data_IF_395220473784
#
_entry.id   IF_395220473784
#
_cell.length_a   1.000
_cell.length_b   1.000
_cell.length_c   1.000
_cell.angle_alpha   90.00
_cell.angle_beta   90.00
_cell.angle_gamma   90.00
#
_symmetry.space_group_name_H-M   'P 1'
#
loop_
_entity.id
_entity.type
_entity.pdbx_description
1 polymer ?
#
# COMPACT_ATOMS: atom_id res chain seq x y z
N UNK A 1 3.45 27.04 -21.11
CA UNK A 1 2.93 26.07 -20.00
C UNK A 1 1.78 25.00 -20.10
N UNK A 2 2.17 23.40 -20.64
CA UNK A 2 0.90 22.96 -20.58
C UNK A 2 0.31 22.29 -19.37
N UNK A 3 -1.18 21.77 -19.82
CA UNK A 3 -1.85 21.77 -18.67
C UNK A 3 -1.88 19.61 -18.61
N UNK A 4 -1.65 19.41 -17.86
CA UNK A 4 -1.57 17.74 -17.59
C UNK A 4 -1.96 17.70 -15.48
N UNK A 5 -2.60 16.21 -15.81
CA UNK A 5 -3.02 15.75 -14.19
C UNK A 5 -1.26 15.22 -13.88
N UNK A 6 -0.64 15.47 -13.20
CA UNK A 6 0.47 14.92 -12.70
C UNK A 6 0.56 15.12 -11.13
N UNK A 7 -0.07 15.15 -10.19
CA UNK A 7 -0.21 15.34 -8.76
C UNK A 7 -1.61 14.49 -8.43
N UNK A 8 -1.27 14.05 -7.72
CA UNK A 8 -2.61 12.89 -6.99
C UNK A 8 -2.79 13.52 -5.53
N UNK A 9 -3.76 14.10 -5.18
CA UNK A 9 -3.99 14.60 -4.14
C UNK A 9 -4.45 13.72 -2.82
N UNK A 10 -5.07 12.96 -3.19
CA UNK A 10 -6.24 12.14 -1.82
C UNK A 10 -6.40 10.64 -2.59
N UNK A 11 -6.59 9.45 -2.00
CA UNK A 11 -6.81 8.17 -2.64
C UNK A 11 -8.17 7.97 -2.01
N UNK A 12 -8.99 7.55 -1.72
CA UNK A 12 -10.39 6.85 -1.08
C UNK A 12 -10.55 5.23 -1.10
N UNK A 13 -10.61 4.81 -0.14
CA UNK A 13 -10.80 3.40 0.36
C UNK A 13 -12.32 3.23 1.08
N UNK A 14 -13.17 2.29 0.52
CA UNK A 14 -14.29 1.59 1.43
C UNK A 14 -14.10 1.12 2.17
N UNK A 15 -14.26 1.36 3.74
CA UNK A 15 -14.54 -0.19 4.38
C UNK A 15 -15.74 -0.17 4.90
N UNK A 16 -15.84 -0.81 6.23
CA UNK A 16 -17.26 -1.49 6.33
C UNK A 16 -17.10 -0.42 7.96
N UNK A 17 -16.07 -0.78 8.61
CA UNK A 17 -15.91 -0.31 9.88
C UNK A 17 -14.97 0.59 10.16
N UNK A 18 -14.74 1.57 9.80
CA UNK A 18 -13.69 2.99 10.43
C UNK A 18 -12.87 2.84 11.29
N UNK A 19 -13.29 2.51 12.40
CA UNK A 19 -12.28 2.43 13.63
C UNK A 19 -11.50 0.70 13.56
N UNK A 20 -12.41 0.11 13.22
CA UNK A 20 -11.16 -1.43 12.48
C UNK A 20 -10.28 -1.32 11.75
N UNK A 21 -10.55 -0.42 10.85
CA UNK A 21 -9.59 -0.17 9.48
C UNK A 21 -8.48 1.32 9.61
N UNK A 22 -9.10 1.78 10.96
CA UNK A 22 -8.13 3.01 11.19
C UNK A 22 -7.09 1.77 11.72
N UNK A 23 -7.51 1.24 12.82
CA UNK A 23 -6.75 0.66 14.07
C UNK A 23 -5.35 -0.74 13.28
N UNK A 24 -6.02 -1.06 11.66
CA UNK A 24 -4.99 -1.72 11.25
C UNK A 24 -4.18 -0.72 10.31
N UNK A 25 -4.51 0.23 9.58
CA UNK A 25 -3.97 0.97 8.92
C UNK A 25 -2.88 1.86 10.06
N UNK A 26 -3.08 2.15 11.12
CA UNK A 26 -2.19 2.42 12.13
C UNK A 26 -1.02 2.09 12.64
N UNK A 27 -1.90 0.80 13.49
CA UNK A 27 -0.95 0.10 14.09
C UNK A 27 -0.40 -1.15 13.38
N UNK A 28 -0.64 -1.62 12.38
CA UNK A 28 -0.13 -3.00 11.89
C UNK A 28 0.86 -1.87 10.54
N UNK A 29 -0.11 -1.45 9.72
CA UNK A 29 0.95 -1.11 8.71
C UNK A 29 1.82 0.23 8.91
N UNK A 30 1.37 1.13 10.28
CA UNK A 30 2.26 2.18 10.67
C UNK A 30 2.18 3.15 9.82
N UNK A 31 1.08 3.81 9.31
CA UNK A 31 0.93 4.58 8.39
C UNK A 31 0.56 5.87 9.71
N UNK A 32 0.57 7.52 9.31
CA UNK A 32 0.37 8.27 10.18
C UNK A 32 -0.91 8.64 10.43
N UNK A 33 -1.77 8.76 11.35
CA UNK A 33 -3.13 9.37 11.26
C UNK A 33 -3.18 10.56 11.06
N UNK A 34 -3.81 11.19 10.54
CA UNK A 34 -3.77 12.71 10.91
C UNK A 34 -4.77 13.61 11.66
N UNK A 35 -6.41 12.70 11.01
CA UNK A 35 -7.53 13.01 11.64
C UNK A 35 -8.50 11.98 11.73
N UNK A 36 -9.27 12.21 12.47
CA UNK A 36 -10.68 10.97 12.27
C UNK A 36 -11.95 12.11 12.22
N UNK A 37 -12.92 12.15 11.46
CA UNK A 37 -14.20 12.77 11.14
C UNK A 37 -15.03 11.28 11.57
N UNK A 38 -16.63 11.99 11.92
CA UNK A 38 -16.96 10.76 11.59
C UNK A 38 -17.28 9.87 10.37
N UNK A 39 -17.49 8.49 10.95
CA UNK A 39 -17.25 7.98 9.15
C UNK A 39 -16.07 8.18 8.56
N UNK A 40 -14.79 8.99 8.82
CA UNK A 40 -13.85 8.18 7.92
C UNK A 40 -12.23 9.04 8.70
N UNK A 41 -11.54 8.59 8.42
CA UNK A 41 -9.84 8.23 9.04
C UNK A 41 -9.13 8.40 7.52
N UNK A 42 -8.36 10.07 7.88
CA UNK A 42 -7.75 10.45 6.91
C UNK A 42 -5.93 10.03 7.15
N UNK A 43 -5.14 9.39 6.33
CA UNK A 43 -3.64 9.26 6.75
C UNK A 43 -2.88 10.01 5.92
N UNK A 44 -1.44 10.47 6.38
CA UNK A 44 -0.71 10.97 5.45
C UNK A 44 0.29 9.65 4.63
N UNK A 45 0.39 9.49 3.58
CA UNK A 45 1.02 8.50 3.16
C UNK A 45 1.81 9.06 1.97
N UNK A 46 3.40 9.58 2.34
CA UNK A 46 4.30 9.92 1.31
C UNK A 46 3.82 11.82 1.01
N UNK A 47 3.04 12.03 1.76
CA UNK A 47 2.66 13.49 0.77
C UNK A 47 1.03 13.07 0.04
N UNK A 48 0.59 12.47 -0.41
CA UNK A 48 -0.66 11.79 -0.34
C UNK A 48 -1.48 11.57 0.83
N UNK A 49 -3.13 11.97 0.75
CA UNK A 49 -3.85 11.72 1.74
C UNK A 49 -4.49 10.51 0.97
N UNK A 50 -4.33 9.33 2.28
CA UNK A 50 -5.52 8.13 1.91
C UNK A 50 -6.73 8.36 2.90
N UNK A 51 -7.70 8.15 2.67
CA UNK A 51 -9.12 8.54 2.91
C UNK A 51 -9.74 7.26 3.20
N UNK A 52 -10.28 7.15 4.69
CA UNK A 52 -10.78 5.52 5.01
C UNK A 52 -12.02 6.03 5.09
N UNK A 53 -13.26 5.80 4.43
CA UNK A 53 -14.68 6.23 4.13
C UNK A 53 -15.58 5.18 4.56
N UNK A 54 -16.25 5.03 5.65
CA UNK A 54 -17.79 3.89 5.79
C UNK A 54 -18.29 3.94 4.84
N UNK A 55 -18.47 2.82 4.63
CA UNK A 55 -19.90 2.19 3.59
C UNK A 55 -20.18 1.20 4.12
N UNK A 56 -22.01 1.04 3.91
CA UNK A 56 -22.77 -0.15 4.95
C UNK A 56 -22.58 -1.03 3.07
N UNK A 57 -22.67 -1.01 2.37
CA UNK A 57 -22.33 -1.42 1.07
C UNK A 57 -21.07 -1.01 0.34
N UNK A 58 -19.79 -1.77 0.96
CA UNK A 58 -18.85 -1.17 -0.20
C UNK A 58 -18.74 -1.82 -1.70
N UNK A 59 -18.06 -1.02 -2.28
CA UNK A 59 -17.95 -1.64 -3.73
C UNK A 59 -17.56 -2.74 -4.27
N UNK A 60 -18.14 -3.73 -4.64
CA UNK A 60 -17.55 -4.94 -4.85
C UNK A 60 -16.21 -5.08 -5.66
N UNK A 61 -16.14 -4.37 -6.70
CA UNK A 61 -14.81 -4.37 -7.83
C UNK A 61 -14.54 -3.02 -7.92
N UNK A 62 -13.23 -3.25 -7.26
CA UNK A 62 -12.50 -2.14 -7.74
C UNK A 62 -11.44 -2.78 -8.60
N UNK A 63 -10.99 -2.06 -9.54
CA UNK A 63 -9.84 -2.07 -10.30
C UNK A 63 -8.19 -1.38 -9.90
N UNK A 64 -8.49 -1.20 -8.97
CA UNK A 64 -7.11 0.04 -8.15
C UNK A 64 -6.64 -0.82 -6.95
N UNK A 65 -4.90 -1.06 -6.93
CA UNK A 65 -4.36 -1.93 -6.30
C UNK A 65 -3.59 -1.07 -5.51
N UNK A 66 -3.23 -0.46 -4.14
CA UNK A 66 -2.15 0.52 -4.11
C UNK A 66 -1.37 -0.05 -3.70
N UNK A 67 0.20 0.01 -4.08
CA UNK A 67 1.25 -0.19 -4.14
C UNK A 67 2.06 0.31 -3.19
N UNK A 68 2.27 -0.02 -1.83
CA UNK A 68 3.14 0.58 -0.89
C UNK A 68 4.89 0.61 -1.32
N UNK A 69 5.61 1.03 -1.31
CA UNK A 69 6.91 0.83 -2.00
C UNK A 69 7.94 0.92 -0.77
N UNK A 70 9.00 -0.13 -0.50
CA UNK A 70 9.35 -0.60 0.89
C UNK A 70 10.79 -0.85 0.51
N UNK A 71 12.25 -0.24 0.43
CA UNK A 71 13.20 -0.66 -0.09
C UNK A 71 13.42 -2.33 0.50
N UNK A 72 12.79 -2.82 1.23
CA UNK A 72 13.39 -4.29 1.39
C UNK A 72 12.11 -5.27 1.37
N UNK A 73 11.54 -5.47 0.52
CA UNK A 73 10.42 -6.75 0.42
C UNK A 73 9.96 -7.63 1.18
N UNK A 74 11.36 -8.21 1.59
CA UNK A 74 11.33 -9.46 2.66
C UNK A 74 11.19 -9.01 4.17
N UNK A 75 11.82 -7.86 4.12
CA UNK A 75 11.86 -7.46 5.28
C UNK A 75 10.82 -6.76 6.12
N UNK A 76 10.24 -6.24 4.81
CA UNK A 76 8.63 -5.46 5.05
C UNK A 76 8.13 -6.49 5.47
N UNK A 77 7.64 -7.50 4.80
CA UNK A 77 6.59 -8.56 4.99
C UNK A 77 7.03 -9.10 6.17
N UNK A 78 8.21 -9.53 6.57
CA UNK A 78 8.32 -10.21 7.34
C UNK A 78 7.53 -9.13 8.77
N UNK A 79 8.05 -8.20 8.91
CA UNK A 79 7.68 -7.20 10.20
C UNK A 79 6.18 -7.28 9.80
N UNK A 80 5.50 -7.01 8.93
CA UNK A 80 3.89 -6.90 8.83
C UNK A 80 3.22 -8.41 9.15
N UNK A 81 4.21 -9.55 8.85
CA UNK A 81 3.42 -10.74 9.08
C UNK A 81 3.51 -10.98 10.35
N UNK A 82 4.73 -10.53 11.21
CA UNK A 82 4.51 -10.28 12.69
C UNK A 82 3.71 -9.41 13.32
N UNK A 83 2.82 -8.67 12.58
CA UNK A 83 2.12 -7.54 13.50
C UNK A 83 0.68 -8.31 12.92
N UNK A 84 0.32 -9.29 12.29
CA UNK A 84 -0.38 -10.17 12.18
C UNK A 84 -1.48 -10.12 10.98
N UNK A 85 -0.42 -9.39 10.00
CA UNK A 85 -0.91 -8.83 8.80
C UNK A 85 -0.85 -10.48 7.51
N UNK A 86 -1.87 -11.01 6.75
CA UNK A 86 -1.53 -12.03 6.22
C UNK A 86 -1.27 -11.86 5.08
N UNK A 87 0.10 -12.58 4.38
CA UNK A 87 -0.41 -12.17 3.01
C UNK A 87 -0.42 -13.25 1.83
N UNK A 88 -1.00 -13.20 0.82
CA UNK A 88 -1.03 -14.09 -0.28
C UNK A 88 -0.51 -15.07 -0.58
N UNK A 89 1.21 -14.33 -0.63
CA UNK A 89 2.36 -15.08 -1.26
C UNK A 89 3.39 -14.74 -0.96
N UNK A 90 4.31 -15.11 -1.21
CA UNK A 90 5.94 -14.80 -0.95
C UNK A 90 6.29 -13.74 -1.84
N UNK A 91 7.59 -12.80 -1.45
CA UNK A 91 7.74 -11.64 -2.26
C UNK A 91 7.97 -12.59 -3.43
N UNK A 92 8.12 -11.74 -4.63
CA UNK A 92 7.97 -12.97 -6.33
C UNK A 92 9.01 -11.40 -7.04
N UNK A 93 9.58 -11.64 -7.87
CA UNK A 93 9.97 -10.98 -9.16
C UNK A 93 9.04 -10.95 -10.01
N UNK A 94 8.52 -10.08 -10.33
CA UNK A 94 7.61 -9.81 -10.89
C UNK A 94 7.49 -9.19 -12.32
N UNK A 95 8.87 -8.38 -12.54
CA UNK A 95 9.39 -8.18 -14.09
C UNK A 95 10.70 -7.44 -13.42
N UNK A 96 11.42 -7.51 -14.75
CA UNK A 96 12.71 -6.91 -15.00
C UNK A 96 12.91 -5.68 -15.99
N UNK A 97 12.75 -4.25 -15.15
CA UNK A 97 12.70 -3.39 -16.00
C UNK A 97 14.27 -2.70 -16.66
N UNK A 98 14.23 -1.68 -17.22
CA UNK A 98 15.96 -1.37 -17.44
C UNK A 98 16.36 -1.35 -16.44
N UNK A 99 16.48 -0.52 -15.63
CA UNK A 99 16.99 -0.45 -14.65
C UNK A 99 17.12 -0.66 -13.25
N UNK A 100 15.71 -1.53 -13.03
CA UNK A 100 15.59 -2.70 -11.71
C UNK A 100 14.64 -3.64 -11.97
N UNK A 101 14.72 -4.43 -11.01
CA UNK A 101 14.39 -5.49 -10.63
C UNK A 101 12.96 -5.23 -9.95
N UNK A 102 11.56 -5.10 -10.66
CA UNK A 102 10.63 -5.02 -9.37
C UNK A 102 9.74 -6.59 -8.87
N UNK A 103 9.89 -6.50 -7.57
CA UNK A 103 8.99 -7.69 -6.54
C UNK A 103 7.68 -7.01 -6.38
N UNK A 104 7.38 -8.40 -6.22
CA UNK A 104 5.63 -7.27 -5.50
C UNK A 104 5.28 -8.64 -4.82
N UNK A 105 4.53 -8.44 -3.50
CA UNK A 105 3.90 -9.43 -2.87
C UNK A 105 2.30 -8.90 -1.65
N UNK A 106 1.11 -9.43 -2.29
CA UNK A 106 0.31 -8.93 -1.86
C UNK A 106 -0.49 -8.85 -0.50
N UNK A 107 -1.46 -8.39 0.03
CA UNK A 107 -1.66 -8.88 1.33
C UNK A 107 -3.75 -8.28 1.22
N UNK A 108 -4.25 -8.11 2.04
CA UNK A 108 -5.61 -7.74 2.28
C UNK A 108 -5.79 -6.60 3.30
N UNK A 109 -6.76 -5.76 3.58
CA UNK A 109 -6.82 -4.80 4.46
C UNK A 109 -8.30 -5.57 5.40
N UNK A 110 -9.18 -5.71 6.79
CA UNK A 110 -9.99 -5.97 7.01
C UNK A 110 -11.11 -6.21 6.21
N UNK A 111 -11.43 -5.37 5.49
CA UNK A 111 -12.85 -5.43 4.42
C UNK A 111 -12.22 -5.93 3.31
N UNK A 112 -10.80 -6.67 2.77
CA UNK A 112 -10.85 -7.43 1.80
C UNK A 112 -9.93 -6.74 0.81
N UNK A 113 -9.73 -5.56 0.79
CA UNK A 113 -8.96 -4.51 0.03
C UNK A 113 -7.70 -5.05 -0.29
N UNK A 114 -7.72 -5.26 -1.62
CA UNK A 114 -6.25 -5.30 -2.10
C UNK A 114 -4.86 -4.78 -2.31
N UNK A 115 -4.28 -5.14 -1.27
CA UNK A 115 -3.05 -3.80 -0.98
C UNK A 115 -1.95 -4.92 -1.69
N UNK A 116 -0.57 -3.92 -1.86
CA UNK A 116 0.41 -4.17 -2.20
C UNK A 116 1.41 -3.92 -1.87
N UNK A 117 3.23 -4.51 -1.67
CA UNK A 117 4.12 -4.00 -1.21
C UNK A 117 4.75 -4.40 -2.48
N UNK A 118 5.90 -2.92 -2.58
CA UNK A 118 6.70 -2.84 -4.07
C UNK A 118 8.40 -3.08 -3.38
N UNK A 119 9.12 -3.11 -4.13
CA UNK A 119 10.60 -3.26 -4.25
C UNK A 119 11.37 -2.83 -5.25
N UNK A 120 11.98 -1.65 -5.55
CA UNK A 120 12.87 -1.37 -7.11
C UNK A 120 14.22 -2.29 -6.67
N UNK A 121 14.61 -2.86 -6.88
CA UNK A 121 15.99 -3.42 -6.44
C UNK A 121 17.22 -3.24 -7.75
N UNK A 122 17.96 -2.09 -7.65
CA UNK A 122 18.61 -1.61 -8.53
C UNK A 122 19.33 -2.73 -9.44
N UNK A 123 19.81 -2.98 -10.44
CA UNK A 123 20.45 -3.50 -11.49
C UNK A 123 21.92 -3.59 -10.80
N UNK A 124 22.39 -2.23 -10.87
CA UNK A 124 23.69 -1.39 -10.37
C UNK A 124 24.48 -2.29 -9.87
N UNK A 125 23.55 -3.19 -8.99
CA UNK A 125 24.90 -3.77 -7.84
C UNK A 125 25.08 -4.72 -8.78
N UNK A 126 25.05 -4.73 -10.28
CA UNK A 126 25.48 -5.65 -10.51
C UNK A 126 26.74 -5.41 -10.57
N UNK A 127 27.34 -5.56 -10.54
CA UNK A 127 28.48 -4.82 -11.20
C UNK A 127 29.11 -5.77 -12.31
N UNK A 128 28.84 -5.64 -12.10
CA UNK A 128 29.60 -5.73 -12.88
C UNK A 128 30.20 -6.62 -12.85
N UNK A 129 30.73 -6.67 -12.71
CA UNK A 129 31.13 -7.09 -12.54
C UNK A 129 31.32 -7.72 -13.49
N UNK A 130 31.46 -7.55 -13.70
CA UNK A 130 31.28 -8.27 -14.77
C UNK A 130 31.68 -8.70 -14.82
#
# INVERSE_FOLDING_TARGET
>A
MEFGLSTIGQIAISVTNVDQSIAFYRDKLGMKLLFQVPNMGFFDCGGIRLMLTGSETPSESYSSILYFKVANIQDAQHTLSGRGVGFEREPALTARIPDHDLWITFFRDPDRNLLALMSEVPHSAAPVTG
#
